data_IF_079210433310
#
_entry.id   IF_079210433310
#
_cell.length_a   1.000
_cell.length_b   1.000
_cell.length_c   1.000
_cell.angle_alpha   90.00
_cell.angle_beta   90.00
_cell.angle_gamma   90.00
#
_symmetry.space_group_name_H-M   'P 1'
#
loop_
_entity.id
_entity.type
_entity.pdbx_description
1 polymer ?
#
# COMPACT_ATOMS: atom_id res chain seq x y z
N UNK A 1 -8.77 -16.35 4.64
CA UNK A 1 -10.17 -16.45 3.92
C UNK A 1 -10.49 -17.03 3.07
N UNK A 2 -11.17 -18.05 3.18
CA UNK A 2 -11.84 -18.55 1.89
C UNK A 2 -12.96 -17.10 1.49
N UNK A 3 -12.85 -16.72 0.29
CA UNK A 3 -13.79 -16.10 -0.44
C UNK A 3 -15.52 -16.75 -0.05
N UNK A 4 -16.61 -16.25 0.12
CA UNK A 4 -17.86 -17.25 0.08
C UNK A 4 -18.32 -18.16 -1.10
N UNK A 5 -18.87 -18.87 -0.60
CA UNK A 5 -19.00 -19.77 -1.72
C UNK A 5 -19.84 -19.13 -3.00
N UNK A 6 -20.74 -18.15 -2.68
CA UNK A 6 -21.01 -17.22 -3.69
C UNK A 6 -20.49 -16.49 -4.17
N UNK A 7 -19.30 -16.02 -3.91
CA UNK A 7 -18.62 -15.52 -4.78
C UNK A 7 -17.51 -16.22 -5.18
N UNK A 8 -17.37 -17.51 -4.95
CA UNK A 8 -16.59 -18.37 -6.04
C UNK A 8 -17.62 -19.18 -7.07
N UNK A 9 -18.62 -18.95 -7.08
CA UNK A 9 -19.50 -19.68 -7.91
C UNK A 9 -19.87 -18.53 -9.29
N UNK A 10 -19.73 -17.00 -8.85
CA UNK A 10 -19.87 -16.02 -9.53
C UNK A 10 -18.97 -15.31 -9.89
N UNK A 11 -17.82 -15.87 -9.76
CA UNK A 11 -16.29 -14.69 -10.33
C UNK A 11 -16.68 -14.32 -12.01
N UNK A 12 -17.15 -14.84 -12.57
CA UNK A 12 -18.06 -14.00 -13.98
C UNK A 12 -18.61 -13.16 -13.85
N UNK A 13 -19.48 -12.94 -13.01
CA UNK A 13 -20.67 -11.64 -12.70
C UNK A 13 -19.66 -10.75 -11.83
N UNK A 14 -18.63 -11.19 -11.69
CA UNK A 14 -17.96 -9.70 -10.46
C UNK A 14 -17.06 -9.17 -10.98
N UNK A 15 -17.35 -7.20 -11.15
CA UNK A 15 -15.99 -6.61 -12.03
C UNK A 15 -14.35 -6.50 -11.11
N UNK A 16 -14.45 -7.87 -10.22
CA UNK A 16 -13.11 -8.82 -9.38
C UNK A 16 -12.20 -9.23 -10.67
N UNK A 17 -10.96 -8.44 -10.81
CA UNK A 17 -10.09 -8.82 -11.83
C UNK A 17 -9.54 -10.18 -11.45
N UNK A 18 -9.96 -11.42 -11.56
CA UNK A 18 -9.12 -12.68 -11.45
C UNK A 18 -7.94 -12.86 -12.08
N UNK A 19 -7.43 -11.99 -13.07
CA UNK A 19 -6.41 -12.76 -14.04
C UNK A 19 -5.07 -12.05 -13.55
N UNK A 20 -3.92 -12.10 -13.92
CA UNK A 20 -2.76 -12.29 -13.44
C UNK A 20 -2.38 -10.63 -14.69
N UNK A 21 -2.67 -10.28 -15.36
CA UNK A 21 -2.98 -8.94 -16.18
C UNK A 21 -3.92 -8.09 -16.15
N UNK A 22 -3.94 -7.25 -15.51
CA UNK A 22 -4.80 -5.77 -15.57
C UNK A 22 -4.23 -4.75 -16.22
N UNK A 23 -5.42 -4.87 -17.31
CA UNK A 23 -5.72 -3.50 -17.99
C UNK A 23 -6.73 -2.15 -17.63
N UNK A 24 -6.04 -1.44 -17.74
CA UNK A 24 -6.22 -0.23 -17.03
C UNK A 24 -6.33 1.11 -17.97
N UNK A 25 -7.84 1.38 -18.58
CA UNK A 25 -7.63 2.19 -19.40
C UNK A 25 -7.56 3.72 -19.16
N UNK A 26 -8.56 4.06 -18.26
CA UNK A 26 -8.09 5.50 -17.55
C UNK A 26 -8.25 5.14 -16.05
N UNK A 27 -7.45 6.10 -15.32
CA UNK A 27 -7.56 6.39 -13.61
C UNK A 27 -8.48 6.92 -13.35
N UNK A 28 -9.16 6.36 -12.28
CA UNK A 28 -10.21 6.75 -11.86
C UNK A 28 -10.21 7.98 -11.32
N UNK A 29 -11.00 8.88 -11.40
CA UNK A 29 -10.93 10.26 -11.00
C UNK A 29 -12.50 11.05 -10.00
N UNK A 30 -13.04 10.03 -9.96
CA UNK A 30 -14.20 9.76 -8.77
C UNK A 30 -13.77 10.19 -7.43
N UNK A 31 -15.22 10.88 -6.82
CA UNK A 31 -14.81 11.46 -5.40
C UNK A 31 -13.47 12.06 -4.71
N UNK A 32 -12.67 11.61 -4.15
CA UNK A 32 -11.31 12.25 -3.62
C UNK A 32 -10.23 12.49 -4.26
N UNK A 33 -10.18 11.49 -5.29
CA UNK A 33 -9.67 11.29 -5.85
C UNK A 33 -8.50 12.30 -7.03
N UNK A 34 -7.39 13.00 -6.48
CA UNK A 34 -7.07 14.03 -7.58
C UNK A 34 -5.69 13.50 -7.80
N UNK A 35 -4.95 13.62 -9.14
CA UNK A 35 -3.69 13.33 -9.58
C UNK A 35 -2.97 14.47 -8.94
N UNK A 36 -3.00 15.40 -7.62
CA UNK A 36 -1.95 16.18 -7.35
C UNK A 36 -0.79 15.62 -6.29
N UNK A 37 -0.59 14.45 -6.13
CA UNK A 37 0.70 13.85 -5.60
C UNK A 37 1.48 12.97 -6.85
N UNK A 38 2.63 13.41 -7.15
CA UNK A 38 3.33 12.31 -8.12
C UNK A 38 3.44 11.32 -7.69
N UNK A 39 3.85 10.22 -8.60
CA UNK A 39 3.68 8.61 -8.05
C UNK A 39 2.72 8.04 -7.28
N UNK A 40 1.52 8.43 -7.16
CA UNK A 40 0.40 7.69 -6.56
C UNK A 40 -0.02 6.53 -8.20
N UNK A 41 -0.19 5.30 -7.66
CA UNK A 41 -0.65 4.61 -8.42
C UNK A 41 -2.56 5.00 -8.44
N UNK A 42 -2.84 3.80 -9.47
CA UNK A 42 -4.49 4.55 -10.04
C UNK A 42 -5.45 3.61 -8.90
N UNK A 43 -6.24 4.64 -8.86
CA UNK A 43 -7.20 3.55 -7.49
C UNK A 43 -8.22 2.73 -7.81
N UNK A 44 -7.53 2.03 -9.19
CA UNK A 44 -8.63 0.70 -8.95
C UNK A 44 -7.68 -0.68 -8.57
N UNK A 45 -6.19 -0.17 -8.62
CA UNK A 45 -5.61 -1.40 -7.55
C UNK A 45 -6.09 -1.63 -6.69
N UNK A 46 -5.64 -0.58 -5.30
CA UNK A 46 -6.04 -0.55 -4.11
C UNK A 46 -7.57 -1.26 -3.69
N UNK A 47 -8.33 -0.57 -4.53
CA UNK A 47 -10.23 -1.08 -4.83
C UNK A 47 -10.19 -2.77 -4.94
N UNK A 48 -9.62 -2.93 -6.28
CA UNK A 48 -9.38 -4.40 -6.60
C UNK A 48 -8.48 -5.42 -5.25
N UNK A 49 -7.68 -5.08 -4.74
CA UNK A 49 -6.98 -5.60 -3.46
C UNK A 49 -7.73 -5.71 -2.43
N UNK A 50 -8.28 -4.36 -1.83
CA UNK A 50 -9.58 -4.37 -0.61
C UNK A 50 -10.72 -5.27 -0.37
N UNK A 51 -11.49 -5.03 -1.87
CA UNK A 51 -12.33 -6.28 -1.76
C UNK A 51 -12.35 -7.37 -2.26
N UNK A 52 -10.78 -8.15 -2.44
CA UNK A 52 -10.47 -9.41 -2.71
C UNK A 52 -10.39 -9.60 -1.40
N UNK A 53 -9.37 -8.81 -0.76
CA UNK A 53 -8.54 -9.63 0.74
C UNK A 53 -9.26 -8.85 2.11
N UNK A 54 -10.24 -7.90 2.33
CA UNK A 54 -10.99 -7.66 3.51
C UNK A 54 -11.95 -7.47 3.35
N UNK A 55 -13.10 -7.22 4.21
CA UNK A 55 -14.69 -6.99 4.62
C UNK A 55 -14.97 -5.86 5.10
N UNK A 56 -16.57 -5.30 5.20
CA UNK A 56 -16.36 -3.95 5.52
C UNK A 56 -16.44 -4.01 6.83
N UNK A 57 -15.54 -3.01 7.68
CA UNK A 57 -15.15 -2.94 9.33
C UNK A 57 -14.10 -3.81 9.45
N UNK A 58 -12.84 -4.14 8.18
CA UNK A 58 -11.45 -4.85 8.22
C UNK A 58 -10.49 -3.46 8.10
N UNK A 59 -9.41 -3.68 9.02
CA UNK A 59 -8.19 -2.78 9.00
C UNK A 59 -7.16 -3.26 7.73
N UNK A 60 -7.62 -2.02 6.92
CA UNK A 60 -5.91 -1.86 6.12
C UNK A 60 -5.21 -0.53 6.30
N UNK A 61 -3.65 -1.55 6.49
CA UNK A 61 -2.37 -0.78 6.60
C UNK A 61 -2.02 -0.64 5.90
N UNK A 62 -1.13 0.64 5.35
CA UNK A 62 -0.40 1.31 4.46
C UNK A 62 0.66 1.73 4.72
N UNK A 63 2.00 1.12 4.10
CA UNK A 63 3.28 1.72 5.21
C UNK A 63 3.99 2.84 4.57
N UNK A 64 3.10 2.83 2.76
CA UNK A 64 3.64 4.46 2.17
C UNK A 64 2.57 4.91 1.88
N UNK A 65 1.64 5.80 2.44
CA UNK A 65 0.23 6.35 2.00
C UNK A 65 0.70 7.29 1.24
N UNK A 66 1.29 8.08 1.02
CA UNK A 66 1.25 9.24 -0.19
C UNK A 66 0.41 9.70 -0.42
N UNK A 67 -0.84 10.33 -1.42
CA UNK A 67 -1.24 11.15 -1.77
C UNK A 67 -3.10 10.47 -1.31
N UNK A 68 -3.01 9.54 -0.49
CA UNK A 68 -4.02 8.76 0.31
C UNK A 68 -5.07 7.78 -0.30
N UNK A 69 -4.73 7.65 -1.80
CA UNK A 69 -4.82 6.91 -2.79
C UNK A 69 -5.78 5.73 -2.01
N UNK A 70 -5.73 5.15 -1.47
CA UNK A 70 -6.00 3.59 -0.85
C UNK A 70 -6.77 3.96 0.32
N UNK A 71 -6.31 5.18 1.27
CA UNK A 71 -7.66 5.31 2.25
C UNK A 71 -8.45 6.12 1.48
N UNK A 72 -8.77 6.73 0.37
CA UNK A 72 -9.99 6.77 -0.10
C UNK A 72 -10.90 5.78 -0.62
N UNK A 73 -10.05 4.89 -1.19
CA UNK A 73 -10.82 3.53 -1.21
C UNK A 73 -10.94 2.81 -0.27
N UNK A 74 -10.23 2.98 0.74
CA UNK A 74 -10.89 2.60 2.31
C UNK A 74 -12.28 3.09 2.80
N UNK A 75 -13.05 4.66 2.71
CA UNK A 75 -13.98 4.72 2.94
C UNK A 75 -14.89 4.63 1.86
N UNK A 76 -14.57 4.61 0.62
CA UNK A 76 -15.92 3.79 -0.28
C UNK A 76 -16.46 2.68 0.11
N UNK A 77 -15.26 1.80 0.01
CA UNK A 77 -15.53 0.62 0.81
C UNK A 77 -16.18 0.18 1.99
N UNK A 78 -15.98 1.00 2.85
CA UNK A 78 -16.31 1.16 4.22
C UNK A 78 -15.13 0.42 5.00
N UNK A 79 -13.97 0.48 4.61
CA UNK A 79 -12.77 -0.14 5.50
C UNK A 79 -11.99 1.00 6.72
N UNK A 80 -11.78 0.56 7.80
CA UNK A 80 -10.54 1.19 8.43
C UNK A 80 -9.55 0.82 7.66
N UNK A 81 -8.66 2.34 8.24
CA UNK A 81 -7.07 2.85 7.63
C UNK A 81 -6.43 3.16 8.53
N UNK A 82 -4.99 3.00 8.57
CA UNK A 82 -3.93 2.98 9.06
C UNK A 82 -2.88 3.58 8.59
N UNK A 83 -2.31 4.55 8.19
CA UNK A 83 -1.34 4.97 7.16
C UNK A 83 0.13 5.91 7.86
N UNK A 84 0.83 5.79 6.92
CA UNK A 84 2.53 6.00 7.53
C UNK A 84 2.60 6.95 6.51
N UNK A 85 3.19 8.27 6.26
CA UNK A 85 4.22 8.95 5.72
C UNK A 85 5.02 9.88 6.41
N UNK A 86 6.06 9.88 5.59
CA UNK A 86 7.02 11.07 6.34
C UNK A 86 6.88 12.74 5.62
N UNK A 87 6.01 12.48 4.77
CA UNK A 87 5.89 13.80 4.09
C UNK A 87 4.57 14.78 5.19
N UNK A 88 4.93 15.73 5.82
CA UNK A 88 4.02 16.49 6.41
C UNK A 88 3.20 16.86 5.79
N UNK A 89 3.56 17.69 4.64
CA UNK A 89 2.50 18.35 3.81
C UNK A 89 1.33 17.49 2.98
N UNK A 90 1.47 16.09 2.32
CA UNK A 90 0.84 15.23 1.80
C UNK A 90 -0.15 14.69 3.06
N UNK A 91 0.52 14.39 4.51
CA UNK A 91 -0.54 13.94 5.18
C UNK A 91 -1.36 15.11 5.93
N UNK A 92 -1.24 16.52 5.71
CA UNK A 92 -1.95 17.39 5.82
C UNK A 92 -2.99 17.49 4.73
N UNK A 93 -2.45 17.58 3.43
CA UNK A 93 -3.63 17.20 2.19
C UNK A 93 -4.67 16.29 2.84
N UNK A 94 -3.80 15.01 2.60
CA UNK A 94 -5.13 13.71 3.09
C UNK A 94 -6.07 14.08 4.46
N UNK A 95 -5.38 14.24 5.40
CA UNK A 95 -6.42 14.66 6.60
C UNK A 95 -7.43 15.96 6.43
N UNK A 96 -7.22 16.88 5.00
CA UNK A 96 -8.09 18.09 4.74
C UNK A 96 -8.87 17.32 3.94
N UNK A 97 -8.60 16.52 3.57
CA UNK A 97 -9.37 15.85 2.19
C UNK A 97 -10.46 14.88 2.96
N UNK A 98 -9.80 14.32 3.88
CA UNK A 98 -10.96 12.96 4.77
C UNK A 98 -11.88 13.80 6.36
N UNK A 99 -12.01 15.29 6.25
CA UNK A 99 -12.16 16.13 7.41
C UNK A 99 -13.69 15.81 7.61
N UNK A 100 -14.38 15.56 6.36
CA UNK A 100 -15.92 15.40 6.38
C UNK A 100 -15.91 13.35 6.74
N UNK A 101 -15.21 12.80 6.71
CA UNK A 101 -15.13 11.37 6.93
C UNK A 101 -15.53 10.79 8.11
N UNK A 102 -16.27 10.54 8.58
CA UNK A 102 -17.63 9.71 9.69
C UNK A 102 -17.63 8.18 9.36
N UNK A 103 -17.47 7.85 8.44
CA UNK A 103 -18.37 6.35 7.52
C UNK A 103 -17.25 5.03 8.23
N UNK A 104 -15.91 5.77 8.31
CA UNK A 104 -14.28 4.47 9.17
C UNK A 104 -13.91 4.90 9.94
N UNK A 105 -13.17 4.60 10.53
CA UNK A 105 -11.74 4.64 11.54
C UNK A 105 -10.64 4.93 10.88
N UNK A 106 -9.93 6.01 10.61
CA UNK A 106 -8.49 6.42 10.07
C UNK A 106 -7.45 7.43 10.94
N UNK A 107 -6.30 7.05 10.55
CA UNK A 107 -5.13 7.68 11.17
C UNK A 107 -4.47 7.31 9.77
N UNK A 108 -3.39 8.80 10.11
CA UNK A 108 -2.01 8.61 9.25
C UNK A 108 -1.17 9.67 9.88
N UNK A 109 0.06 8.84 9.89
CA UNK A 109 1.04 8.99 10.72
C UNK A 109 2.52 10.04 10.29
N UNK A 110 2.90 10.49 11.01
CA UNK A 110 4.15 10.89 10.32
C UNK A 110 5.31 9.99 10.89
N UNK A 111 5.54 9.51 10.33
CA UNK A 111 6.56 8.35 10.72
C UNK A 111 7.53 7.20 9.56
N UNK A 112 8.86 7.09 10.14
CA UNK A 112 9.92 6.43 9.51
C UNK A 112 9.35 4.99 9.51
N UNK A 113 8.99 4.43 8.68
CA UNK A 113 8.19 2.73 8.58
C UNK A 113 9.55 2.08 8.89
N UNK A 114 11.21 2.50 8.44
CA UNK A 114 12.18 1.91 8.93
C UNK A 114 12.58 1.60 9.69
N UNK A 115 12.00 2.82 10.71
CA UNK A 115 12.86 2.78 12.20
C UNK A 115 11.87 2.09 13.52
N UNK A 116 12.14 0.77 13.55
CA UNK A 116 11.50 0.12 14.33
C UNK A 116 10.69 0.48 15.80
N UNK A 117 11.40 1.50 16.50
CA UNK A 117 10.91 2.21 17.93
C UNK A 117 9.99 3.28 16.86
N UNK A 118 10.31 4.14 16.13
CA UNK A 118 9.11 4.88 15.82
C UNK A 118 7.78 4.33 15.36
N UNK A 119 8.32 3.52 14.78
CA UNK A 119 7.21 2.62 13.74
C UNK A 119 6.03 1.92 15.08
N UNK A 120 6.60 1.21 15.75
CA UNK A 120 6.09 0.58 16.75
C UNK A 120 5.21 1.81 17.77
N UNK A 121 6.01 2.46 17.94
CA UNK A 121 5.32 3.75 18.90
C UNK A 121 3.82 4.14 18.02
N UNK A 122 3.97 4.78 16.77
CA UNK A 122 2.92 4.91 16.23
C UNK A 122 1.94 3.85 16.08
N UNK A 123 2.61 3.24 15.63
CA UNK A 123 1.50 1.60 15.13
C UNK A 123 0.84 1.28 16.21
N UNK A 124 1.00 1.20 17.71
CA UNK A 124 0.61 1.00 18.51
C UNK A 124 -0.54 2.04 19.06
N UNK A 125 -0.42 3.30 18.78
CA UNK A 125 -1.09 4.07 19.17
C UNK A 125 -2.28 4.38 18.09
N UNK A 126 -1.99 4.24 16.70
CA UNK A 126 -3.33 3.69 15.88
C UNK A 126 -3.99 3.01 16.16
N UNK A 127 -3.42 1.34 16.35
CA UNK A 127 -4.10 0.49 16.73
C UNK A 127 -4.85 0.49 18.08
N UNK A 128 -4.52 1.06 18.78
CA UNK A 128 -5.33 1.47 20.48
C UNK A 128 -6.67 2.41 19.68
N UNK A 129 -6.43 3.77 19.18
CA UNK A 129 -7.69 4.41 19.05
C UNK A 129 -8.45 4.04 17.74
N UNK A 130 -8.23 3.36 17.37
CA UNK A 130 -9.43 1.77 16.29
C UNK A 130 -9.97 0.71 17.54
N UNK A 131 -9.42 0.25 18.61
CA UNK A 131 -9.27 -0.34 19.47
C UNK A 131 -9.24 -1.90 18.83
N UNK A 132 -8.04 -2.08 18.27
CA UNK A 132 -7.51 -3.23 17.76
C UNK A 132 -6.30 -3.75 18.05
N UNK A 133 -5.69 -5.02 17.87
CA UNK A 133 -4.42 -5.18 17.99
C UNK A 133 -3.56 -5.37 16.76
N UNK A 134 -4.43 -5.75 16.04
CA UNK A 134 -3.68 -6.53 14.49
C UNK A 134 -4.65 -6.14 13.61
N UNK A 135 -3.70 -5.86 12.64
CA UNK A 135 -5.08 -5.04 10.75
C UNK A 135 -5.06 -6.83 10.21
N UNK A 136 -6.05 -6.58 9.11
CA UNK A 136 -6.57 -7.80 8.29
C UNK A 136 -5.79 -7.50 6.87
N UNK A 137 -5.23 -6.11 6.57
CA UNK A 137 -4.39 -6.32 5.32
C UNK A 137 -3.24 -4.96 5.24
N UNK A 138 -2.41 -5.95 4.53
CA UNK A 138 -1.32 -4.64 4.71
C UNK A 138 -0.61 -4.19 3.41
N UNK A 139 -0.31 -3.49 2.48
CA UNK A 139 -0.78 -3.14 1.51
C UNK A 139 0.94 -1.96 1.47
N UNK A 140 1.78 -1.99 0.24
CA UNK A 140 3.09 -1.53 0.56
C UNK A 140 3.37 -0.80 -0.83
N UNK A 141 3.57 0.61 -1.11
CA UNK A 141 3.92 1.04 -2.41
C UNK A 141 5.23 1.62 -2.34
N UNK A 142 6.36 1.48 -1.82
CA UNK A 142 7.31 2.12 -1.88
C UNK A 142 7.70 3.49 -2.80
N UNK A 143 8.52 4.36 -3.10
CA UNK A 143 9.23 4.89 -4.06
C UNK A 143 10.42 4.38 -4.22
N UNK A 144 10.47 4.42 -5.89
CA UNK A 144 11.25 3.51 -6.73
C UNK A 144 12.72 3.64 -6.61
N UNK A 145 13.72 3.72 -5.45
CA UNK A 145 14.89 4.20 -5.12
C UNK A 145 14.47 6.38 -5.45
N UNK A 146 15.37 6.38 -6.10
CA UNK A 146 15.63 8.41 -6.36
C UNK A 146 15.60 8.45 -8.21
N UNK A 147 14.16 7.72 -8.27
CA UNK A 147 13.64 8.28 -9.28
C UNK A 147 12.69 9.37 -9.45
N UNK A 148 12.08 9.44 -8.40
CA UNK A 148 11.38 10.70 -8.16
C UNK A 148 11.48 10.54 -6.43
N UNK A 149 12.08 11.41 -6.07
CA UNK A 149 12.54 13.10 -4.60
C UNK A 149 11.48 13.19 -4.29
N UNK A 150 10.61 12.73 -3.29
CA UNK A 150 9.57 13.00 -2.97
C UNK A 150 9.74 14.16 -1.86
N UNK A 151 10.26 13.93 -0.61
CA UNK A 151 11.21 15.10 0.35
C UNK A 151 12.78 15.11 0.52
N UNK A 152 12.59 16.36 1.27
CA UNK A 152 14.11 16.20 1.48
C UNK A 152 14.74 16.04 2.56
N UNK A 153 13.91 15.20 3.45
CA UNK A 153 13.98 14.32 4.65
C UNK A 153 15.14 13.34 4.69
N UNK A 154 15.82 13.02 5.44
CA UNK A 154 17.31 12.07 5.38
C UNK A 154 16.28 10.74 5.76
N UNK A 155 14.70 10.41 5.81
CA UNK A 155 13.95 9.29 6.13
C UNK A 155 13.59 8.98 5.03
N UNK A 156 13.54 9.72 3.79
CA UNK A 156 12.62 8.72 3.14
C UNK A 156 13.63 8.18 2.05
N UNK A 157 13.10 6.94 1.80
CA UNK A 157 13.31 6.35 1.01
C UNK A 157 13.97 7.01 -0.65
N UNK A 158 13.08 7.67 -1.44
CA UNK A 158 13.37 8.32 -2.52
C UNK A 158 14.53 9.38 -2.31
N UNK A 159 15.42 8.99 -0.94
CA UNK A 159 16.88 9.96 -1.05
C UNK A 159 17.87 9.02 -1.50
N UNK A 160 17.21 7.05 -1.51
CA UNK A 160 18.59 6.09 -1.37
C UNK A 160 18.57 6.26 -2.92
N UNK A 161 20.19 6.16 -3.36
CA UNK A 161 20.61 5.76 -4.70
C UNK A 161 20.91 4.17 -4.65
N UNK A 162 20.98 3.93 -3.62
CA UNK A 162 22.08 2.35 -3.56
C UNK A 162 20.62 1.15 -3.14
N UNK A 163 20.88 0.65 -4.56
CA UNK A 163 19.84 -0.35 -4.17
C UNK A 163 19.55 -1.66 -2.84
N UNK A 164 20.94 -1.86 -2.73
CA UNK A 164 20.90 -2.79 -1.55
C UNK A 164 20.74 -2.19 -0.39
N UNK A 165 21.18 -0.93 -0.28
CA UNK A 165 20.66 -0.02 0.49
C UNK A 165 19.26 0.35 0.85
N UNK A 166 18.23 0.50 -0.42
CA UNK A 166 16.89 0.74 -0.67
C UNK A 166 16.37 -0.17 0.07
N UNK A 167 17.16 -1.89 -0.52
CA UNK A 167 16.35 -2.94 -0.44
C UNK A 167 16.53 -3.58 1.15
N UNK A 168 17.66 -3.16 1.83
CA UNK A 168 17.58 -3.41 3.21
C UNK A 168 16.63 -2.70 4.29
N UNK A 169 16.37 -1.20 3.65
CA UNK A 169 15.10 -0.38 4.42
C UNK A 169 14.09 -0.81 3.98
N UNK A 170 13.83 -1.79 2.91
CA UNK A 170 12.59 -1.90 2.48
C UNK A 170 12.09 -3.54 3.25
N UNK A 171 12.97 -4.17 3.43
CA UNK A 171 12.74 -5.39 3.99
C UNK A 171 12.12 -4.92 5.68
N UNK A 172 13.49 -4.11 6.47
CA UNK A 172 12.80 -3.32 7.35
C UNK A 172 11.56 -2.94 7.80
N UNK A 173 10.68 -1.88 6.33
CA UNK A 173 10.06 -1.67 6.80
C UNK A 173 8.91 -2.84 6.49
N UNK A 174 8.92 -3.59 6.06
CA UNK A 174 8.10 -5.20 5.56
C UNK A 174 8.04 -5.49 6.92
N UNK A 175 9.38 -6.00 7.75
CA UNK A 175 9.32 -6.76 8.67
C UNK A 175 8.26 -6.13 10.12
N UNK A 176 8.42 -4.81 9.95
CA UNK A 176 7.91 -3.55 10.83
C UNK A 176 6.40 -4.25 10.81
N UNK A 177 5.72 -4.20 9.28
CA UNK A 177 4.43 -3.74 8.76
C UNK A 177 3.42 -5.46 9.09
N UNK A 178 4.76 -6.22 8.54
CA UNK A 178 4.15 -7.56 8.65
C UNK A 178 4.13 -7.89 10.42
N UNK A 179 4.37 -7.42 11.41
CA UNK A 179 4.57 -7.60 13.18
C UNK A 179 2.92 -7.41 12.98
N UNK A 180 2.25 -6.42 12.72
CA UNK A 180 1.04 -5.92 13.02
C UNK A 180 -0.36 -6.99 12.23
N UNK A 181 0.09 -7.43 10.93
CA UNK A 181 -0.43 -8.35 10.21
C UNK A 181 -0.96 -9.86 10.67
N UNK A 182 -2.73 -10.06 11.22
CA UNK A 182 -3.28 -11.57 11.74
C UNK A 182 -2.50 -12.18 10.77
N UNK A 183 -2.26 -13.49 11.37
CA UNK A 183 -1.96 -14.86 10.99
C UNK A 183 -3.06 -15.27 9.85
N UNK A 184 -2.25 -15.73 9.04
CA UNK A 184 -2.79 -16.39 7.80
C UNK A 184 -3.93 -15.19 6.85
N UNK A 185 -3.41 -13.54 7.22
CA UNK A 185 -4.17 -12.43 6.15
C UNK A 185 -3.21 -12.30 4.82
N UNK A 186 -3.60 -11.69 4.18
CA UNK A 186 -3.06 -11.38 2.79
C UNK A 186 -2.13 -9.98 3.08
N UNK A 187 -0.96 -9.65 2.52
CA UNK A 187 -0.39 -8.25 1.92
C UNK A 187 -0.43 -8.00 0.50
N UNK A 188 -0.08 -7.48 -0.28
CA UNK A 188 0.12 -6.43 -1.49
C UNK A 188 1.40 -5.50 -1.33
N UNK A 189 2.49 -5.95 -2.37
CA UNK A 189 3.34 -4.95 -2.58
C UNK A 189 3.09 -4.47 -3.72
N UNK A 190 3.22 -3.22 -4.69
CA UNK A 190 3.04 -2.66 -5.21
C UNK A 190 3.98 -2.03 -5.77
N UNK A 191 5.20 -2.58 -7.02
CA UNK A 191 6.19 -1.73 -7.48
C UNK A 191 6.05 -1.66 -9.31
N UNK A 192 7.17 -1.30 -9.45
CA UNK A 192 7.45 -1.00 -10.84
C UNK A 192 8.64 -1.10 -10.90
N UNK A 193 9.37 -1.28 -12.06
CA UNK A 193 11.05 -1.77 -12.91
C UNK A 193 10.99 -0.29 -12.78
N UNK A 194 12.75 -0.42 -12.65
CA UNK A 194 13.24 1.03 -13.07
C UNK A 194 14.24 0.87 -14.41
N UNK A 195 14.54 2.01 -15.00
CA UNK A 195 15.35 1.77 -16.16
C UNK A 195 16.60 2.80 -15.81
N UNK A 196 17.87 2.39 -15.73
CA UNK A 196 18.96 2.66 -15.00
C UNK A 196 20.49 2.25 -15.52
N UNK A 197 21.44 3.52 -16.25
CA UNK A 197 22.77 3.07 -16.53
C UNK A 197 22.40 1.97 -17.94
N UNK A 198 21.24 2.00 -18.81
CA UNK A 198 20.71 1.28 -19.97
C UNK A 198 20.60 -0.03 -19.50
N UNK A 199 20.28 -0.15 -18.69
CA UNK A 199 19.43 -1.22 -17.79
C UNK A 199 18.27 -0.93 -17.16
N UNK A 200 17.40 -2.50 -17.59
CA UNK A 200 16.51 -2.39 -16.82
C UNK A 200 16.53 -3.04 -15.67
N UNK A 201 16.04 -2.32 -14.48
CA UNK A 201 16.25 -3.16 -12.54
C UNK A 201 14.81 -3.28 -12.18
N UNK A 202 15.05 -4.81 -12.36
CA UNK A 202 13.48 -5.83 -12.16
C UNK A 202 13.39 -5.62 -9.92
N UNK A 203 13.15 -4.17 -10.48
CA UNK A 203 13.02 -3.99 -8.63
C UNK A 203 12.13 -4.95 -7.98
N UNK A 204 10.93 -4.71 -8.71
CA UNK A 204 9.47 -5.09 -7.90
C UNK A 204 9.73 -7.23 -7.16
N UNK A 205 10.49 -7.72 -8.56
CA UNK A 205 10.87 -9.08 -8.48
C UNK A 205 12.12 -9.18 -7.36
N UNK A 206 13.23 -7.88 -7.24
CA UNK A 206 13.94 -8.41 -5.93
C UNK A 206 13.38 -8.08 -5.07
N UNK A 207 12.14 -7.16 -4.63
CA UNK A 207 11.79 -6.96 -3.70
C UNK A 207 10.73 -8.56 -3.21
N UNK A 208 10.02 -9.09 -4.12
CA UNK A 208 9.48 -10.27 -4.01
C UNK A 208 9.95 -11.56 -3.46
N UNK A 209 11.74 -11.79 -4.49
CA UNK A 209 12.58 -12.67 -3.81
C UNK A 209 12.78 -11.93 -2.80
N UNK A 210 12.98 -11.20 -1.65
CA UNK A 210 13.44 -10.30 -0.96
C UNK A 210 12.74 -10.94 0.44
N UNK A 211 11.62 -10.77 0.31
CA UNK A 211 10.65 -11.03 1.42
C UNK A 211 10.12 -12.69 1.48
N UNK A 212 10.00 -13.32 0.23
CA UNK A 212 10.06 -14.74 0.22
C UNK A 212 11.30 -15.32 1.04
N UNK A 213 12.82 -14.85 1.00
CA UNK A 213 13.71 -15.35 1.83
C UNK A 213 13.91 -15.21 3.11
N UNK A 214 13.09 -14.15 3.69
CA UNK A 214 13.16 -13.67 5.04
C UNK A 214 12.01 -13.68 5.70
N UNK A 215 10.92 -13.82 5.35
CA UNK A 215 9.38 -14.30 5.95
C UNK A 215 8.87 -15.58 5.41
N UNK A 216 8.30 -16.66 6.32
CA UNK A 216 7.21 -17.49 5.94
C UNK A 216 6.23 -17.07 5.48
N UNK A 217 5.83 -16.97 4.30
CA UNK A 217 5.21 -16.62 3.43
C UNK A 217 4.55 -17.22 2.43
N UNK A 218 3.64 -17.23 1.68
CA UNK A 218 3.17 -17.89 0.76
C UNK A 218 2.69 -16.70 -0.51
N UNK A 219 3.36 -16.77 -1.47
CA UNK A 219 3.48 -15.80 -2.99
C UNK A 219 2.12 -16.32 -3.83
N UNK A 220 1.23 -15.82 -3.52
CA UNK A 220 -0.27 -15.92 -4.11
C UNK A 220 -1.07 -15.57 -5.18
N UNK A 221 0.21 -14.68 -6.14
CA UNK A 221 -0.26 -14.18 -7.49
C UNK A 221 1.33 -13.40 -7.74
N UNK A 222 1.16 -13.03 -8.59
CA UNK A 222 2.12 -11.59 -9.46
C UNK A 222 0.96 -11.22 -10.31
N UNK A 223 0.64 -9.79 -10.07
CA UNK A 223 -0.27 -9.03 -11.38
C UNK A 223 0.70 -7.78 -11.80
N UNK A 224 0.54 -8.36 -13.22
CA UNK A 224 1.21 -6.63 -14.20
C UNK A 224 -0.05 -5.84 -14.41
N UNK A 225 0.23 -4.95 -13.85
CA UNK A 225 -0.88 -3.36 -15.08
C UNK A 225 -0.27 -3.37 -16.14
N UNK A 226 -1.16 -3.18 -16.62
CA UNK A 226 -1.11 -2.00 -18.02
C UNK A 226 -1.73 -0.91 -17.92
N UNK A 227 -1.13 0.59 -18.04
CA UNK A 227 -2.66 1.62 -18.58
C UNK A 227 -2.21 1.86 -20.23
N UNK A 228 -3.65 1.88 -20.53
CA UNK A 228 -3.16 2.63 -21.90
C UNK A 228 -2.64 3.52 -22.15
N UNK A 229 -1.93 4.60 -22.90
CA UNK A 229 -1.62 5.65 -22.91
C UNK A 229 -0.29 6.29 -21.90
N UNK A 230 0.56 5.41 -21.33
CA UNK A 230 1.49 5.46 -20.75
C UNK A 230 2.54 4.92 -21.44
#
# INVERSE_FOLDING_TARGET
MEMDQAEKDNWKETDLNVDSLWLIDERDKSGKHANVYHGNFVPQIPNQLIRRYTQEGNTVMELFSGGGTTLFECESLKRNYIGFDINKQIIKYVNDKMSDCTSIKYSICDCDVTNEEEFVTCANKACKSQNIEKIDFLIAHPPYLDIVKFTQDKRDLSQISSLDTFLDKFLQAMRNGLAYLKKGQYFAVVAGDIYRQSEVVPLAFYMMNLIKQNFNVKLKGIVIKNIEGN
#
